data_IF_574743602289
#
_entry.id   IF_574743602289
#
_cell.length_a   1.000
_cell.length_b   1.000
_cell.length_c   1.000
_cell.angle_alpha   90.00
_cell.angle_beta   90.00
_cell.angle_gamma   90.00
#
_symmetry.space_group_name_H-M   'P 1'
#
loop_
_entity.id
_entity.type
_entity.pdbx_description
1 polymer ?
#
# COMPACT_ATOMS: atom_id res chain seq x y z
N UNK A 1 -18.78 1.33 -11.66
CA UNK A 1 -17.68 2.06 -10.62
C UNK A 1 -17.59 2.48 -9.32
N UNK A 2 -18.75 2.85 -9.37
CA UNK A 2 -19.23 3.70 -7.57
C UNK A 2 -18.60 1.95 -7.04
N UNK A 3 -19.71 1.22 -6.89
CA UNK A 3 -19.80 0.03 -6.13
C UNK A 3 -18.33 -0.94 -6.44
N UNK A 4 -17.23 -0.31 -7.12
CA UNK A 4 -16.17 -1.02 -6.97
C UNK A 4 -15.64 0.14 -6.02
N UNK A 5 -15.14 0.64 -6.43
CA UNK A 5 -14.52 1.95 -5.43
C UNK A 5 -14.90 1.73 -3.70
N UNK A 6 -15.89 1.56 -3.83
CA UNK A 6 -16.59 1.61 -2.28
C UNK A 6 -16.60 0.29 -1.86
N UNK A 7 -16.41 -0.87 -2.29
CA UNK A 7 -16.35 -2.27 -1.84
C UNK A 7 -14.35 -2.29 -1.64
N UNK A 8 -13.58 -1.61 -2.07
CA UNK A 8 -12.27 -1.57 -1.96
C UNK A 8 -12.21 -0.76 -0.47
N UNK A 9 -12.39 0.61 -0.82
CA UNK A 9 -12.53 1.30 0.27
C UNK A 9 -13.23 1.14 1.70
N UNK A 10 -13.94 0.23 1.33
CA UNK A 10 -15.27 -0.46 2.58
C UNK A 10 -14.22 -1.57 2.96
N UNK A 11 -13.65 -2.42 2.47
CA UNK A 11 -12.73 -3.41 2.91
C UNK A 11 -11.66 -3.11 3.92
N UNK A 12 -10.99 -1.34 4.20
CA UNK A 12 -10.18 -1.36 5.08
C UNK A 12 -10.63 -0.81 6.24
N UNK A 13 -12.14 -0.97 6.52
CA UNK A 13 -13.15 -0.40 7.49
C UNK A 13 -14.16 -1.73 8.18
N UNK A 14 -13.70 -3.01 7.62
CA UNK A 14 -14.94 -3.79 7.44
C UNK A 14 -15.12 -4.86 9.10
N UNK A 15 -13.58 -4.42 10.20
CA UNK A 15 -14.57 -4.59 11.40
C UNK A 15 -13.57 -3.55 12.39
N UNK A 16 -13.59 -2.52 11.88
CA UNK A 16 -13.17 -1.21 12.39
C UNK A 16 -14.42 -0.83 13.13
N UNK A 17 -14.48 -0.15 14.50
CA UNK A 17 -15.72 0.56 15.07
C UNK A 17 -14.96 2.53 14.74
N UNK A 18 -15.55 2.62 13.39
CA UNK A 18 -14.90 3.81 12.95
C UNK A 18 -16.12 4.53 12.71
N UNK A 19 -16.24 5.77 12.05
CA UNK A 19 -17.09 6.33 10.94
C UNK A 19 -16.77 6.32 9.68
N UNK A 20 -17.39 6.24 8.47
CA UNK A 20 -17.09 5.78 6.91
C UNK A 20 -16.59 7.21 6.59
N UNK A 21 -15.17 7.65 6.74
CA UNK A 21 -14.17 8.55 6.10
C UNK A 21 -14.43 10.03 6.33
N UNK A 22 -14.66 10.25 7.58
CA UNK A 22 -15.35 11.59 8.24
C UNK A 22 -14.67 12.89 7.26
N UNK A 23 -13.28 12.51 6.96
CA UNK A 23 -13.23 13.90 6.52
C UNK A 23 -13.03 13.99 5.15
N UNK A 24 -13.66 12.78 4.30
CA UNK A 24 -13.95 12.79 2.68
C UNK A 24 -14.92 13.18 2.26
N UNK A 25 -14.74 14.25 1.27
CA UNK A 25 -15.86 15.34 1.08
C UNK A 25 -16.48 14.32 -0.60
N UNK A 26 -15.47 14.39 -1.30
CA UNK A 26 -15.68 14.09 -2.88
C UNK A 26 -14.94 13.20 -3.12
N UNK A 27 -14.88 12.29 -4.05
CA UNK A 27 -14.17 11.37 -4.97
C UNK A 27 -14.58 11.93 -6.28
N UNK A 28 -13.02 12.12 -6.98
CA UNK A 28 -13.23 12.09 -8.26
C UNK A 28 -12.35 11.61 -9.44
N UNK A 29 -13.10 11.18 -10.23
CA UNK A 29 -12.89 9.74 -11.37
C UNK A 29 -12.22 10.57 -12.59
N UNK A 30 -11.09 10.42 -12.89
CA UNK A 30 -10.86 10.51 -14.20
C UNK A 30 -10.82 9.09 -15.18
N UNK A 31 -11.31 9.29 -15.97
CA UNK A 31 -11.12 7.71 -17.19
C UNK A 31 -9.52 7.38 -17.37
N UNK A 32 -8.62 7.99 -17.32
CA UNK A 32 -7.12 7.32 -17.38
C UNK A 32 -6.27 8.21 -16.38
N UNK A 33 -4.89 8.08 -16.21
CA UNK A 33 -4.05 9.16 -15.66
C UNK A 33 -4.51 10.06 -15.68
N UNK A 34 -3.90 10.89 -15.20
CA UNK A 34 -4.13 12.72 -14.75
C UNK A 34 -2.53 13.44 -14.61
N UNK A 35 -1.89 14.33 -15.16
CA UNK A 35 -1.14 15.10 -14.97
C UNK A 35 -1.41 16.30 -14.15
N UNK A 36 -1.08 16.26 -12.95
CA UNK A 36 -1.11 17.29 -11.67
C UNK A 36 0.11 18.06 -12.06
N UNK A 37 -0.20 19.74 -12.20
CA UNK A 37 1.19 20.45 -12.14
C UNK A 37 0.95 20.87 -10.89
N UNK A 38 2.48 20.95 -10.02
CA UNK A 38 2.71 21.22 -8.81
C UNK A 38 3.45 21.99 -8.78
N UNK A 39 3.31 23.34 -8.13
CA UNK A 39 4.27 24.51 -7.71
C UNK A 39 5.38 24.11 -7.07
N UNK A 40 6.37 22.98 -6.63
CA UNK A 40 7.19 23.14 -5.50
C UNK A 40 8.19 23.98 -5.26
N UNK A 41 7.97 24.70 -4.09
CA UNK A 41 8.80 25.82 -4.12
C UNK A 41 10.54 24.86 -2.82
N UNK A 42 11.09 24.89 -3.73
CA UNK A 42 12.50 24.51 -3.74
C UNK A 42 13.11 25.10 -2.94
N UNK A 43 14.73 24.99 -2.65
CA UNK A 43 15.21 25.60 -1.46
C UNK A 43 15.76 27.15 -1.77
N UNK A 44 15.71 28.28 -1.18
CA UNK A 44 15.28 29.17 -1.70
C UNK A 44 14.22 30.23 -2.18
N UNK A 45 12.89 29.69 -2.02
CA UNK A 45 11.74 30.16 -2.79
C UNK A 45 11.87 30.06 -4.32
N UNK A 46 12.47 29.40 -4.93
CA UNK A 46 12.34 29.34 -6.60
C UNK A 46 11.49 28.32 -6.25
N UNK A 47 9.74 29.06 -7.45
CA UNK A 47 8.76 27.75 -7.44
C UNK A 47 9.13 27.02 -8.57
N UNK A 48 9.24 25.94 -9.04
CA UNK A 48 9.62 24.68 -9.98
C UNK A 48 8.08 24.13 -10.31
N UNK A 49 7.68 24.52 -11.78
CA UNK A 49 6.62 23.31 -11.92
C UNK A 49 6.89 21.98 -11.71
N UNK A 50 6.51 20.97 -11.24
CA UNK A 50 6.63 19.74 -11.34
C UNK A 50 5.64 19.00 -11.95
N UNK A 51 5.75 18.11 -12.81
CA UNK A 51 4.14 17.15 -14.03
C UNK A 51 4.64 16.31 -13.54
N UNK A 52 3.85 16.00 -12.49
CA UNK A 52 3.60 13.77 -12.34
C UNK A 52 2.86 13.47 -12.79
N UNK A 53 2.59 11.79 -13.68
CA UNK A 53 1.69 11.70 -13.67
C UNK A 53 1.16 10.80 -12.27
N UNK A 54 -0.23 11.19 -11.81
CA UNK A 54 -0.41 10.42 -10.89
C UNK A 54 -1.88 9.44 -11.25
N UNK A 55 -1.57 8.41 -10.42
CA UNK A 55 -2.85 7.06 -10.83
C UNK A 55 -3.89 7.30 -9.69
N UNK A 56 -3.69 8.21 -8.98
CA UNK A 56 -4.34 8.43 -7.36
C UNK A 56 -3.60 9.44 -6.53
N UNK A 57 -4.58 10.51 -5.79
CA UNK A 57 -3.99 11.14 -4.85
C UNK A 57 -5.32 11.29 -3.89
N UNK A 58 -4.86 11.26 -2.56
CA UNK A 58 -5.49 11.91 -1.39
C UNK A 58 -5.04 13.16 -0.78
N UNK A 59 -5.98 13.87 -0.99
CA UNK A 59 -5.63 15.52 -0.47
C UNK A 59 -6.60 15.83 0.77
N UNK A 60 -5.59 16.19 1.86
CA UNK A 60 -6.16 17.22 2.53
C UNK A 60 -7.09 17.60 3.06
N UNK A 61 -7.63 18.42 1.87
CA UNK A 61 -9.06 18.95 1.79
C UNK A 61 -10.03 17.85 1.77
N UNK A 62 -10.31 17.14 1.61
CA UNK A 62 -11.70 16.16 1.98
C UNK A 62 -11.54 15.40 0.53
N UNK A 63 -10.55 15.62 -0.27
CA UNK A 63 -10.88 14.62 -1.69
C UNK A 63 -9.77 13.91 -1.99
N UNK A 64 -10.31 13.03 -2.89
CA UNK A 64 -9.72 11.66 -3.30
C UNK A 64 -10.15 11.91 -5.06
N UNK A 65 -8.75 11.51 -5.56
CA UNK A 65 -9.06 11.39 -6.87
C UNK A 65 -8.45 10.32 -7.36
N UNK A 66 -8.58 9.69 -8.32
CA UNK A 66 -8.85 7.89 -8.93
C UNK A 66 -8.21 8.44 -10.54
N UNK A 67 -7.39 7.46 -10.98
CA UNK A 67 -7.70 7.20 -12.35
C UNK A 67 -8.15 5.44 -12.63
N UNK A 68 -9.73 5.56 -13.25
CA UNK A 68 -10.66 4.81 -13.67
C UNK A 68 -9.76 3.20 -14.39
N UNK A 69 -8.85 3.18 -14.87
CA UNK A 69 -8.29 2.23 -15.86
C UNK A 69 -7.26 1.62 -14.49
N UNK A 70 -6.90 2.31 -13.87
CA UNK A 70 -6.12 1.71 -12.49
C UNK A 70 -6.88 1.41 -11.47
N UNK A 71 -8.33 1.81 -11.07
CA UNK A 71 -9.25 0.95 -10.13
C UNK A 71 -9.65 -0.20 -10.50
N UNK A 72 -9.93 -0.07 -12.45
CA UNK A 72 -9.95 -1.18 -12.79
C UNK A 72 -8.97 -2.96 -12.54
N UNK A 73 -7.61 -2.02 -13.15
CA UNK A 73 -6.54 -3.13 -12.85
C UNK A 73 -6.83 -3.83 -11.29
N UNK A 74 -6.55 -3.04 -10.12
CA UNK A 74 -6.10 -3.29 -8.72
C UNK A 74 -7.62 -4.08 -8.43
N UNK A 75 -8.72 -3.89 -9.20
CA UNK A 75 -9.93 -4.58 -8.95
C UNK A 75 -10.19 -5.86 -9.74
N UNK A 76 -9.28 -6.32 -11.21
CA UNK A 76 -9.02 -7.39 -11.92
C UNK A 76 -8.00 -8.42 -10.97
N UNK A 77 -6.73 -7.97 -10.69
CA UNK A 77 -5.61 -8.79 -9.74
C UNK A 77 -5.41 -8.40 -8.60
N UNK A 78 -5.72 -9.04 -7.62
CA UNK A 78 -5.77 -9.23 -6.38
C UNK A 78 -4.47 -9.77 -5.62
N UNK A 79 -3.02 -10.03 -6.51
CA UNK A 79 -2.01 -10.80 -6.09
C UNK A 79 -0.77 -9.97 -6.57
N UNK A 80 -1.11 -8.94 -7.14
CA UNK A 80 0.12 -7.98 -7.80
C UNK A 80 0.68 -6.99 -6.57
N UNK A 81 -0.33 -6.61 -5.91
CA UNK A 81 -0.16 -5.62 -4.66
C UNK A 81 0.02 -4.25 -4.87
N UNK A 82 -0.54 -3.96 -5.99
CA UNK A 82 -0.92 -2.47 -6.52
C UNK A 82 -2.23 -2.19 -6.78
N UNK A 83 -2.97 -1.63 -5.79
CA UNK A 83 -4.54 -1.50 -5.86
C UNK A 83 -4.84 0.07 -5.22
N UNK A 84 -4.49 1.43 -6.07
CA UNK A 84 -4.47 2.40 -6.37
C UNK A 84 -6.05 3.11 -5.29
N UNK A 85 -7.06 2.00 -5.18
CA UNK A 85 -7.80 2.51 -3.95
C UNK A 85 -8.12 2.22 -2.78
N UNK A 86 -7.43 1.08 -2.65
CA UNK A 86 -6.59 0.56 -1.56
C UNK A 86 -5.71 1.80 -1.04
N UNK A 87 -4.35 2.20 -1.75
CA UNK A 87 -4.13 3.03 -1.33
C UNK A 87 -3.91 4.36 -1.15
N UNK A 88 -5.17 5.32 -2.05
CA UNK A 88 -5.55 6.01 -1.57
C UNK A 88 -6.34 6.19 -0.20
N UNK A 89 -7.18 5.09 -0.17
CA UNK A 89 -8.25 5.13 1.42
C UNK A 89 -6.98 4.86 2.60
N UNK A 90 -6.13 4.08 2.12
CA UNK A 90 -4.86 4.27 3.52
C UNK A 90 -4.16 5.68 3.88
N UNK A 91 -4.04 6.54 2.71
CA UNK A 91 -4.11 7.93 3.09
C UNK A 91 -4.83 8.68 3.90
N UNK A 92 -5.93 8.61 3.79
CA UNK A 92 -7.69 9.23 4.25
C UNK A 92 -7.65 8.30 5.73
N UNK A 93 -7.12 7.08 6.26
CA UNK A 93 -7.07 6.55 7.19
C UNK A 93 -5.80 6.95 8.34
N UNK A 94 -4.52 7.62 7.46
CA UNK A 94 -3.42 8.16 7.67
C UNK A 94 -3.42 9.38 8.23
N UNK A 95 -4.52 10.46 7.53
CA UNK A 95 -5.01 11.79 7.48
C UNK A 95 -5.95 12.18 9.08
N UNK A 96 -6.37 10.87 9.51
CA UNK A 96 -7.70 11.18 10.49
C UNK A 96 -6.56 11.52 11.80
N UNK A 97 -5.72 11.24 11.77
CA UNK A 97 -4.67 11.34 13.30
C UNK A 97 -4.19 12.92 13.02
N UNK A 98 -4.53 13.50 11.89
CA UNK A 98 -4.12 14.90 12.14
C UNK A 98 -2.85 14.93 10.83
N UNK A 99 -2.23 14.38 10.66
CA UNK A 99 -0.86 14.39 9.74
C UNK A 99 -0.44 13.37 9.03
N UNK A 100 -0.56 13.50 7.76
CA UNK A 100 -0.40 11.80 6.86
C UNK A 100 1.18 11.59 7.13
N UNK A 101 1.69 10.77 8.04
CA UNK A 101 2.68 10.41 8.67
C UNK A 101 3.30 8.89 8.55
N UNK A 102 1.88 8.14 7.93
CA UNK A 102 2.17 6.83 7.90
C UNK A 102 2.09 6.26 9.82
N UNK A 103 1.10 6.99 10.42
CA UNK A 103 0.57 6.62 11.71
C UNK A 103 -1.08 7.03 11.96
N UNK A 104 -2.16 6.14 11.51
CA UNK A 104 -2.89 5.89 11.30
C UNK A 104 -3.90 6.32 13.02
N UNK A 105 -4.58 6.52 13.37
CA UNK A 105 -5.31 6.54 14.52
C UNK A 105 -5.41 5.34 15.31
N UNK A 106 -4.65 5.55 16.25
CA UNK A 106 -4.36 3.99 16.89
C UNK A 106 -4.71 4.31 18.65
N UNK A 107 -5.33 3.12 18.92
CA UNK A 107 -6.54 3.17 20.14
C UNK A 107 -5.41 3.76 21.38
N UNK A 108 -3.93 3.50 21.90
CA UNK A 108 -3.62 3.70 22.97
C UNK A 108 -1.65 4.17 22.39
N UNK A 109 -1.31 5.01 23.44
CA UNK A 109 0.26 5.35 23.85
C UNK A 109 0.90 4.18 23.47
N UNK A 110 0.33 2.47 24.21
CA UNK A 110 1.78 1.88 23.87
C UNK A 110 1.65 1.05 22.52
N UNK A 111 0.15 1.10 21.98
CA UNK A 111 0.21 0.49 20.07
C UNK A 111 1.05 1.78 19.16
N UNK A 112 0.85 3.04 19.77
CA UNK A 112 1.74 3.81 18.87
C UNK A 112 3.33 3.74 18.96
N UNK A 113 3.67 3.28 19.99
CA UNK A 113 4.86 3.34 20.09
C UNK A 113 5.51 1.50 19.55
N UNK A 114 5.27 0.60 19.48
CA UNK A 114 5.16 -0.65 18.78
C UNK A 114 5.25 -0.33 17.09
N UNK A 115 4.10 0.34 16.99
CA UNK A 115 3.68 0.95 15.40
C UNK A 115 4.96 1.52 15.22
N UNK A 116 5.14 2.64 15.42
CA UNK A 116 5.94 3.51 15.32
C UNK A 116 8.03 2.54 14.89
N UNK A 117 8.03 1.73 16.14
CA UNK A 117 9.18 0.75 16.17
C UNK A 117 8.75 -0.44 14.79
N UNK A 118 7.86 -0.50 14.74
CA UNK A 118 7.80 -2.21 13.25
C UNK A 118 8.47 -1.16 12.02
N UNK A 119 7.03 -0.10 12.16
CA UNK A 119 6.75 0.68 10.85
C UNK A 119 8.55 1.17 10.39
N UNK A 120 8.99 1.94 10.94
CA UNK A 120 10.35 2.28 10.88
C UNK A 120 11.62 1.54 10.69
N UNK A 121 11.77 0.25 11.13
CA UNK A 121 12.32 -1.02 10.78
C UNK A 121 12.33 -1.30 9.45
N UNK A 122 10.94 -1.83 9.28
CA UNK A 122 11.09 -1.97 7.89
C UNK A 122 10.43 -1.07 6.60
N UNK A 123 10.26 0.30 6.68
CA UNK A 123 10.75 1.38 6.16
C UNK A 123 11.99 1.73 5.79
N UNK A 124 12.81 1.57 6.69
CA UNK A 124 14.36 1.53 6.29
C UNK A 124 15.11 0.61 5.79
N UNK A 125 14.08 -0.89 5.56
CA UNK A 125 14.73 -1.62 5.24
C UNK A 125 14.59 -1.87 3.80
N UNK A 126 13.09 -1.12 3.62
CA UNK A 126 12.47 -0.59 2.19
C UNK A 126 13.29 0.10 1.32
N UNK A 127 14.07 1.24 2.15
CA UNK A 127 14.74 2.08 1.37
C UNK A 127 15.78 1.69 1.09
N UNK A 128 16.83 0.99 2.01
CA UNK A 128 17.76 0.22 1.72
C UNK A 128 17.54 -0.86 0.38
N UNK A 129 16.59 -1.91 0.22
CA UNK A 129 16.25 -2.54 -0.63
C UNK A 129 16.22 -1.97 -2.30
N UNK A 130 15.12 -0.04 -1.98
CA UNK A 130 15.10 0.79 -3.47
C UNK A 130 16.60 1.03 -3.93
N UNK A 131 17.80 1.63 -2.50
CA UNK A 131 18.72 2.06 -2.88
C UNK A 131 19.36 1.05 -4.08
N UNK A 132 19.38 -0.29 -3.48
CA UNK A 132 20.52 -1.35 -3.76
C UNK A 132 20.04 -2.19 -5.21
N UNK A 133 18.54 -1.82 -5.75
CA UNK A 133 18.08 -3.23 -6.24
C UNK A 133 17.93 -4.13 -5.84
N UNK A 134 17.19 -4.61 -4.56
CA UNK A 134 17.31 -5.58 -3.93
C UNK A 134 15.46 -6.01 -3.86
N UNK A 135 15.29 -7.17 -4.22
CA UNK A 135 13.54 -7.35 -4.75
C UNK A 135 13.55 -7.46 -3.18
N UNK A 136 11.77 -7.12 -3.41
CA UNK A 136 11.60 -6.52 -2.19
C UNK A 136 9.56 -7.40 -2.47
N UNK A 137 8.99 -7.68 -1.25
CA UNK A 137 7.83 -7.93 -1.66
C UNK A 137 6.78 -6.95 -1.68
N UNK A 138 7.51 -5.63 -1.31
CA UNK A 138 6.40 -4.28 -0.99
C UNK A 138 7.07 -3.11 -2.35
N UNK A 139 6.12 -2.79 -3.08
CA UNK A 139 6.61 -1.77 -3.91
C UNK A 139 7.86 -0.68 -3.25
N UNK A 140 8.55 -0.44 -4.29
CA UNK A 140 9.80 0.69 -3.67
C UNK A 140 9.37 2.14 -3.54
N UNK A 141 8.38 2.19 -4.50
CA UNK A 141 7.45 3.77 -4.04
C UNK A 141 7.03 4.05 -2.73
N UNK A 142 7.04 3.03 -2.03
CA UNK A 142 6.65 2.75 -0.17
C UNK A 142 7.91 3.10 0.17
N UNK A 143 9.60 3.39 -0.28
CA UNK A 143 10.43 3.86 0.83
C UNK A 143 10.24 5.54 -0.03
N UNK A 144 9.59 6.07 -0.34
CA UNK A 144 9.46 7.38 -0.76
C UNK A 144 9.48 8.49 0.85
N UNK A 145 8.14 7.97 1.41
CA UNK A 145 7.94 8.62 2.69
C UNK A 145 7.23 7.78 3.87
N UNK A 146 7.09 8.16 4.93
CA UNK A 146 6.43 7.33 5.86
C UNK A 146 4.76 6.87 5.40
N UNK A 147 4.60 8.23 4.92
CA UNK A 147 2.88 7.82 4.72
C UNK A 147 2.56 6.98 3.56
N UNK A 148 3.86 6.92 2.22
CA UNK A 148 3.63 5.90 1.04
C UNK A 148 4.07 4.71 1.66
N UNK A 149 5.18 4.64 2.71
CA UNK A 149 4.86 2.84 3.39
C UNK A 149 3.88 2.83 3.36
N UNK A 150 3.56 3.10 4.60
CA UNK A 150 1.92 2.64 5.31
C UNK A 150 1.07 2.45 4.18
N UNK A 151 0.82 2.88 2.49
CA UNK A 151 -0.27 3.13 2.17
C UNK A 151 0.40 1.77 0.75
N UNK A 152 1.53 1.85 0.69
CA UNK A 152 2.28 0.35 -0.25
C UNK A 152 1.99 -0.61 0.91
N UNK A 153 2.40 -1.01 1.65
CA UNK A 153 1.90 -1.57 3.04
C UNK A 153 0.65 -1.98 3.38
N UNK A 154 -0.17 -1.16 3.10
CA UNK A 154 -1.26 -1.48 3.07
C UNK A 154 -2.41 -2.50 1.47
N UNK A 155 -2.01 -2.09 1.05
CA UNK A 155 -1.69 -3.00 -0.57
C UNK A 155 -1.54 -4.32 -0.54
N UNK A 156 0.16 -4.19 0.25
CA UNK A 156 0.77 -5.48 -0.03
C UNK A 156 -0.50 -6.44 1.11
N UNK A 157 -0.46 -6.15 2.57
CA UNK A 157 -1.22 -6.99 3.59
C UNK A 157 -2.82 -7.28 2.15
N UNK A 158 -3.13 -6.47 2.32
CA UNK A 158 -4.69 -7.25 1.65
C UNK A 158 -4.01 -8.19 0.60
N UNK A 159 -3.20 -7.68 -0.41
CA UNK A 159 -3.01 -8.43 -1.84
C UNK A 159 -2.40 -9.29 -1.61
N UNK A 160 -1.07 -9.23 -0.62
CA UNK A 160 -0.29 -10.37 -0.77
C UNK A 160 0.23 -10.68 0.95
N UNK A 161 -0.72 -10.69 1.24
CA UNK A 161 -0.81 -11.33 2.82
C UNK A 161 0.06 -12.62 3.17
N UNK A 162 0.67 -13.55 2.72
CA UNK A 162 1.30 -14.83 2.68
C UNK A 162 2.42 -14.28 3.13
N UNK A 163 3.02 -13.76 1.71
CA UNK A 163 4.10 -13.42 1.42
C UNK A 163 4.67 -12.17 2.61
N UNK A 164 4.30 -10.82 3.15
CA UNK A 164 4.18 -10.50 3.59
C UNK A 164 4.12 -10.86 5.54
N UNK A 165 3.02 -11.55 5.88
CA UNK A 165 3.29 -12.26 7.00
C UNK A 165 5.00 -13.21 6.79
N UNK A 166 5.55 -13.87 6.31
CA UNK A 166 6.65 -14.39 5.96
C UNK A 166 7.97 -13.41 5.84
N UNK A 167 7.65 -12.73 5.79
CA UNK A 167 8.48 -11.45 5.13
C UNK A 167 8.82 -10.33 5.85
N UNK A 168 7.50 -10.18 6.56
CA UNK A 168 7.83 -8.96 7.32
C UNK A 168 6.43 -9.46 8.62
N UNK A 169 6.61 -10.73 9.01
CA UNK A 169 6.10 -10.94 10.64
C UNK A 169 5.21 -9.89 11.25
N UNK A 170 6.36 -9.09 12.13
CA UNK A 170 6.12 -8.23 13.05
C UNK A 170 4.95 -6.96 12.53
N UNK A 171 5.39 -6.57 10.89
CA UNK A 171 4.40 -5.42 10.45
C UNK A 171 3.25 -6.08 10.25
N UNK A 172 3.29 -7.33 9.65
CA UNK A 172 2.06 -7.93 9.58
C UNK A 172 0.62 -7.86 10.81
N UNK A 173 1.48 -8.23 11.49
CA UNK A 173 0.94 -8.87 12.93
C UNK A 173 0.79 -6.83 13.60
N UNK A 174 1.05 -5.57 12.85
CA UNK A 174 0.44 -4.73 13.26
C UNK A 174 -0.62 -4.28 12.47
N UNK A 175 -0.56 -4.91 11.27
CA UNK A 175 -1.89 -4.41 10.18
C UNK A 175 -3.03 -5.05 10.25
N UNK A 176 -2.93 -6.68 11.01
CA UNK A 176 -3.96 -7.28 11.40
C UNK A 176 -4.67 -6.91 13.09
N UNK A 177 -3.86 -6.36 14.13
CA UNK A 177 -4.01 -5.75 14.89
C UNK A 177 -5.10 -4.22 14.65
N UNK A 178 -4.13 -3.73 13.30
CA UNK A 178 -5.03 -2.26 12.86
C UNK A 178 -6.25 -2.53 12.05
N UNK A 179 -6.06 -3.27 11.15
CA UNK A 179 -7.34 -3.38 10.16
C UNK A 179 -8.49 -4.73 11.42
N UNK A 180 -8.00 -5.60 11.98
CA UNK A 180 -8.88 -6.52 12.26
C UNK A 180 -9.46 -7.53 11.75
N UNK A 181 -8.66 -7.89 10.60
CA UNK A 181 -9.30 -8.89 9.81
C UNK A 181 -7.54 -9.21 9.41
N UNK A 182 -7.84 -11.12 9.20
CA UNK A 182 -6.66 -11.56 8.48
C UNK A 182 -7.06 -12.16 6.83
N UNK A 183 -6.07 -11.51 6.09
CA UNK A 183 -6.87 -11.63 4.43
C UNK A 183 -6.57 -12.99 4.04
N UNK A 184 -5.51 -13.43 4.68
CA UNK A 184 -5.37 -15.03 4.52
C UNK A 184 -6.63 -15.67 4.50
N UNK A 185 -7.65 -15.41 5.61
CA UNK A 185 -8.76 -16.01 5.53
C UNK A 185 -9.92 -16.08 4.55
N UNK A 186 -9.75 -15.52 3.39
CA UNK A 186 -10.37 -15.23 2.32
C UNK A 186 -9.59 -15.64 0.82
N UNK A 187 -8.38 -15.17 1.21
CA UNK A 187 -7.43 -15.40 0.01
C UNK A 187 -6.61 -17.24 0.07
N UNK A 188 -6.86 -17.92 -0.88
CA UNK A 188 -5.64 -18.94 -1.19
C UNK A 188 -4.37 -18.78 -1.45
N UNK A 189 -3.32 -19.75 -0.37
CA UNK A 189 -2.13 -19.44 -0.41
C UNK A 189 -1.59 -19.29 -2.17
N UNK A 190 -0.53 -18.72 -2.05
CA UNK A 190 0.39 -18.84 -3.40
C UNK A 190 0.76 -19.96 -3.54
N UNK A 191 0.63 -20.77 -5.04
CA UNK A 191 0.73 -21.61 -5.56
C UNK A 191 2.31 -21.53 -5.69
N UNK A 192 3.17 -22.14 -4.92
CA UNK A 192 4.21 -22.23 -5.27
C UNK A 192 4.57 -22.92 -7.11
N UNK A 193 5.36 -22.19 -7.84
CA UNK A 193 5.94 -23.22 -9.36
C UNK A 193 6.68 -24.16 -8.83
N UNK A 194 6.09 -25.81 -8.82
CA UNK A 194 6.52 -27.17 -8.71
C UNK A 194 7.82 -26.54 -8.91
N UNK A 195 9.01 -26.99 -8.87
CA UNK A 195 10.13 -27.60 -9.11
C UNK A 195 10.07 -28.25 -10.47
N UNK A 196 9.58 -27.74 -11.59
CA UNK A 196 10.17 -28.24 -12.75
C UNK A 196 11.74 -29.18 -12.64
N UNK A 197 11.40 -30.26 -12.15
CA UNK A 197 12.22 -31.26 -12.09
C UNK A 197 13.07 -31.17 -13.33
N UNK A 198 14.11 -30.96 -13.76
CA UNK A 198 14.79 -31.04 -14.83
C UNK A 198 14.50 -31.67 -15.72
N UNK A 199 14.07 -31.62 -16.71
CA UNK A 199 13.45 -33.04 -17.45
C UNK A 199 14.68 -33.88 -18.37
N UNK A 200 16.01 -33.60 -18.01
CA UNK A 200 17.66 -33.74 -18.10
C UNK A 200 17.59 -34.87 -17.23
N UNK A 201 17.73 -35.87 -17.52
CA UNK A 201 18.73 -36.89 -16.86
C UNK A 201 20.25 -36.59 -16.68
N UNK A 202 20.84 -36.80 -15.44
CA UNK A 202 21.83 -36.54 -15.47
C UNK A 202 22.55 -37.31 -15.61
N UNK A 203 23.18 -37.29 -16.97
CA UNK A 203 24.89 -37.55 -17.68
C UNK A 203 25.98 -37.01 -16.81
N UNK A 204 25.86 -37.91 -15.55
CA UNK A 204 27.40 -37.65 -15.44
C UNK A 204 27.54 -38.85 -14.37
N UNK A 205 28.37 -40.11 -14.78
CA UNK A 205 29.01 -40.58 -14.64
C UNK A 205 29.28 -41.60 -15.26
N UNK A 206 30.26 -41.92 -16.15
CA UNK A 206 30.84 -42.85 -16.45
C UNK A 206 32.24 -42.53 -17.55
N UNK A 207 33.38 -41.86 -16.93
CA UNK A 207 35.05 -42.01 -17.21
C UNK A 207 35.84 -41.99 -16.04
#
# INVERSE_FOLDING_TARGET
MRYTIAGQACLLLLNRQTQVYPELDTILVYPTEFIVTRNEVGPGGVVTPSANGLLGESWGDGRVVLAWDHVQRGAADWTDGHNVVLHEFAHQLDSESGAANGAPYLASVSSYRSWATVLSRDFDNLRHDAIYQQHSVMDHYGATNPAEFFAVATETFFEKPYQMAEHHEELYAQFLQYYKVDPRDWMAPPVEPEHMASPFPNFAQHW
#
